data_IF_907898577008
#
_entry.id   IF_907898577008
#
_cell.length_a   1.000
_cell.length_b   1.000
_cell.length_c   1.000
_cell.angle_alpha   90.00
_cell.angle_beta   90.00
_cell.angle_gamma   90.00
#
_symmetry.space_group_name_H-M   'P 1'
#
loop_
_entity.id
_entity.type
_entity.pdbx_description
1 polymer ?
#
# COMPACT_ATOMS: atom_id res chain seq x y z
N UNK A 1 -1.97 32.26 -6.92
CA UNK A 1 -1.33 31.16 -6.56
C UNK A 1 -1.98 29.32 -6.81
N UNK A 2 -1.26 28.49 -7.41
CA UNK A 2 -2.01 27.09 -7.70
C UNK A 2 -2.50 26.58 -6.25
N UNK A 3 -2.20 27.04 -5.16
CA UNK A 3 -2.54 26.83 -3.76
C UNK A 3 -3.70 27.03 -3.70
N UNK A 4 -4.80 28.53 -4.09
CA UNK A 4 -5.76 28.83 -3.79
C UNK A 4 -6.65 28.56 -5.11
N UNK A 5 -6.05 28.02 -6.06
CA UNK A 5 -6.80 27.10 -7.04
C UNK A 5 -7.02 25.92 -6.66
N UNK A 6 -6.43 25.32 -6.56
CA UNK A 6 -6.94 23.77 -6.03
C UNK A 6 -7.05 23.59 -4.46
N UNK A 7 -7.35 24.51 -3.55
CA UNK A 7 -7.57 24.67 -2.29
C UNK A 7 -8.75 24.03 -2.04
N UNK A 8 -10.24 23.76 -2.51
CA UNK A 8 -11.13 22.84 -2.60
C UNK A 8 -10.92 21.12 -2.17
N UNK A 9 -9.84 20.89 -3.31
CA UNK A 9 -9.08 19.28 -3.31
C UNK A 9 -8.03 18.91 -2.27
N UNK A 10 -7.08 20.22 -1.81
CA UNK A 10 -6.15 20.24 -0.74
C UNK A 10 -6.64 20.16 0.62
N UNK A 11 -7.99 20.52 1.07
CA UNK A 11 -8.41 20.55 1.80
C UNK A 11 -9.77 19.66 2.24
N UNK A 12 -9.94 18.90 0.94
CA UNK A 12 -11.58 17.88 0.62
C UNK A 12 -11.07 16.56 2.03
N UNK A 13 -10.05 16.92 2.56
CA UNK A 13 -9.95 15.37 3.50
C UNK A 13 -10.44 15.80 4.87
N UNK A 14 -10.73 17.19 5.35
CA UNK A 14 -11.45 17.43 6.19
C UNK A 14 -12.45 17.41 6.24
N UNK A 15 -13.54 17.05 4.87
CA UNK A 15 -14.69 16.44 5.46
C UNK A 15 -14.55 15.07 5.18
N UNK A 16 -14.00 14.22 5.83
CA UNK A 16 -14.01 13.08 5.79
C UNK A 16 -13.73 12.52 7.23
N UNK A 17 -14.67 12.16 7.85
CA UNK A 17 -14.32 11.69 9.76
C UNK A 17 -13.38 10.66 9.23
N UNK A 18 -11.93 10.83 10.45
CA UNK A 18 -10.85 10.31 10.42
C UNK A 18 -10.09 9.99 9.48
N UNK A 19 -10.56 11.26 8.82
CA UNK A 19 -8.88 10.91 7.46
C UNK A 19 -7.41 11.12 7.64
N UNK A 20 -6.95 10.74 7.23
CA UNK A 20 -5.27 10.91 7.88
C UNK A 20 -4.62 12.45 7.64
N UNK A 21 -4.51 13.16 8.50
CA UNK A 21 -3.98 14.32 8.37
C UNK A 21 -2.38 14.04 8.18
N UNK A 22 -2.01 13.28 8.14
CA UNK A 22 -0.49 13.60 7.37
C UNK A 22 -0.13 12.33 6.28
N UNK A 23 0.83 12.48 5.65
CA UNK A 23 1.21 11.59 4.02
C UNK A 23 2.08 10.57 4.73
N UNK A 24 2.29 10.40 5.90
CA UNK A 24 3.11 9.24 6.66
C UNK A 24 2.35 7.70 5.79
N UNK A 25 1.85 7.46 5.61
CA UNK A 25 1.37 6.04 4.89
C UNK A 25 1.75 6.04 3.62
N UNK A 26 1.63 6.98 3.03
CA UNK A 26 2.05 6.87 1.08
C UNK A 26 3.61 7.32 1.26
N UNK A 27 4.44 7.91 2.56
CA UNK A 27 5.88 7.69 1.92
C UNK A 27 6.36 6.78 2.74
N UNK A 28 5.95 6.18 3.64
CA UNK A 28 5.82 5.11 4.22
C UNK A 28 5.91 3.48 3.27
N UNK A 29 5.13 4.00 2.49
CA UNK A 29 4.74 2.85 1.09
C UNK A 29 6.00 3.09 -0.05
N UNK A 30 6.28 4.57 -0.16
CA UNK A 30 7.17 5.08 -0.99
C UNK A 30 8.55 4.30 -0.98
N UNK A 31 8.80 4.78 0.40
CA UNK A 31 10.32 4.22 1.18
C UNK A 31 10.41 2.87 1.02
N UNK A 32 9.45 2.12 1.26
CA UNK A 32 9.65 0.49 0.91
C UNK A 32 9.36 0.24 -0.44
N UNK A 33 8.99 0.69 -1.35
CA UNK A 33 8.64 0.53 -2.58
C UNK A 33 10.28 0.81 -3.34
N UNK A 34 10.75 2.26 -2.82
CA UNK A 34 12.28 2.76 -3.49
C UNK A 34 13.44 1.76 -2.65
N UNK A 35 13.00 1.06 -1.56
CA UNK A 35 14.41 0.23 -1.19
C UNK A 35 14.49 -1.10 -1.89
N UNK A 36 13.24 -1.20 -2.43
CA UNK A 36 13.84 -2.56 -3.69
C UNK A 36 14.05 -2.15 -5.14
N UNK A 37 13.24 -1.39 -5.51
CA UNK A 37 13.74 -0.57 -6.53
C UNK A 37 15.26 -0.29 -6.60
N UNK A 38 15.91 0.25 -5.38
CA UNK A 38 17.13 0.57 -5.82
C UNK A 38 17.89 -0.22 -6.01
N UNK A 39 17.65 -1.77 -5.02
CA UNK A 39 18.46 -2.94 -5.28
C UNK A 39 18.53 -3.72 -6.98
N UNK A 40 17.36 -3.26 -7.57
CA UNK A 40 17.24 -3.72 -9.32
C UNK A 40 17.74 -2.84 -9.94
N UNK A 41 18.69 -1.76 -9.88
CA UNK A 41 19.20 -0.91 -10.34
C UNK A 41 18.29 -0.43 -12.04
N UNK A 42 17.96 -1.45 -12.62
CA UNK A 42 17.23 -1.13 -13.83
C UNK A 42 16.21 -2.33 -14.11
N UNK A 43 15.18 -2.01 -15.23
CA UNK A 43 14.31 -3.12 -15.84
C UNK A 43 15.08 -3.05 -17.42
N UNK A 44 14.85 -3.82 -17.92
CA UNK A 44 15.11 -3.88 -19.33
C UNK A 44 14.23 -3.90 -20.34
N UNK A 45 12.92 -3.88 -20.04
CA UNK A 45 11.95 -3.47 -20.84
C UNK A 45 10.57 -3.12 -19.62
N UNK A 46 9.57 -1.89 -20.03
CA UNK A 46 8.80 -2.13 -19.74
C UNK A 46 7.36 -3.08 -19.01
N UNK A 47 7.84 -4.19 -20.02
CA UNK A 47 7.14 -5.49 -19.59
C UNK A 47 7.78 -5.86 -18.39
N UNK A 48 8.99 -6.05 -18.13
CA UNK A 48 9.62 -6.16 -16.77
C UNK A 48 9.24 -5.72 -15.90
N UNK A 49 9.32 -4.26 -15.86
CA UNK A 49 9.01 -3.45 -14.75
C UNK A 49 7.64 -3.77 -14.41
N UNK A 50 6.38 -4.08 -15.45
CA UNK A 50 5.18 -4.58 -15.20
C UNK A 50 4.77 -5.92 -14.01
N UNK A 51 5.55 -6.62 -14.84
CA UNK A 51 5.88 -7.92 -14.43
C UNK A 51 6.39 -8.35 -12.89
N UNK A 52 7.29 -7.23 -12.87
CA UNK A 52 8.05 -7.10 -11.11
C UNK A 52 6.82 -6.77 -10.48
N UNK A 53 6.46 -5.63 -10.72
CA UNK A 53 5.60 -4.80 -9.89
C UNK A 53 4.12 -5.69 -9.86
N UNK A 54 3.62 -6.15 -10.55
CA UNK A 54 2.53 -7.03 -10.31
C UNK A 54 3.15 -8.42 -9.06
N UNK A 55 4.10 -8.97 -9.42
CA UNK A 55 5.09 -9.82 -8.46
C UNK A 55 4.37 -9.00 -7.17
N UNK A 56 5.58 -8.07 -7.02
CA UNK A 56 5.59 -7.23 -5.79
C UNK A 56 4.31 -7.07 -5.01
N UNK A 57 3.19 -6.27 -6.18
CA UNK A 57 1.90 -6.65 -4.98
C UNK A 57 1.12 -7.43 -4.73
N UNK A 58 1.07 -8.68 -5.28
CA UNK A 58 0.51 -10.15 -4.41
C UNK A 58 1.50 -10.22 -3.37
N UNK A 59 2.67 -10.35 -3.24
CA UNK A 59 3.64 -10.72 -2.40
C UNK A 59 3.23 -9.90 -1.52
N UNK A 60 3.13 -8.29 -1.34
CA UNK A 60 2.64 -7.94 -0.14
C UNK A 60 0.93 -8.19 0.43
N UNK A 61 -0.19 -8.38 -0.70
CA UNK A 61 -1.06 -8.79 -0.13
C UNK A 61 -1.19 -9.77 0.40
N UNK A 62 -0.45 -10.96 0.24
CA UNK A 62 -0.34 -12.46 0.85
C UNK A 62 0.70 -12.44 1.91
N UNK A 63 1.33 -11.14 1.78
CA UNK A 63 2.33 -11.40 3.16
C UNK A 63 2.13 -10.71 4.25
N UNK A 64 1.38 -11.80 5.68
CA UNK A 64 1.38 -11.44 6.54
C UNK A 64 2.02 -10.65 7.56
N UNK A 65 0.65 -8.94 8.62
CA UNK A 65 1.29 -8.05 8.80
C UNK A 65 1.79 -8.37 10.40
N UNK A 66 3.00 -8.29 10.34
CA UNK A 66 4.13 -8.08 11.72
C UNK A 66 3.90 -7.65 12.81
N UNK A 67 4.25 -6.31 12.50
CA UNK A 67 4.62 -5.15 13.29
C UNK A 67 3.35 -4.36 14.02
N UNK A 68 2.00 -5.01 14.27
CA UNK A 68 0.62 -4.27 14.89
C UNK A 68 0.44 -4.03 16.09
N UNK A 69 0.54 -3.00 15.88
CA UNK A 69 0.70 -2.09 17.62
C UNK A 69 -0.87 -1.22 17.55
N UNK A 70 -1.16 -1.18 18.98
CA UNK A 70 -2.51 -0.42 19.76
C UNK A 70 -3.04 -0.70 19.05
N UNK A 71 -4.45 0.15 18.33
CA UNK A 71 -5.67 0.18 17.36
C UNK A 71 -5.41 -0.73 16.46
N UNK A 72 -4.12 -0.78 15.36
CA UNK A 72 -4.23 -2.10 14.66
C UNK A 72 -3.37 -4.14 15.32
N UNK A 73 -3.36 -3.97 16.62
CA UNK A 73 -3.28 -5.09 17.09
C UNK A 73 -3.76 -6.64 16.28
N UNK A 74 -5.21 -6.06 16.16
CA UNK A 74 -6.05 -7.33 15.67
C UNK A 74 -5.81 -7.86 14.31
N UNK A 75 -4.94 -7.05 13.61
CA UNK A 75 -4.23 -7.32 12.05
C UNK A 75 -3.00 -8.46 12.14
N UNK A 76 -2.62 -8.49 13.20
CA UNK A 76 -1.09 -9.28 13.27
C UNK A 76 -2.09 -10.92 12.94
N UNK A 77 -1.05 -11.23 12.31
CA UNK A 77 -0.73 -12.79 11.19
C UNK A 77 -1.79 -12.79 10.61
N UNK A 78 -2.58 -11.64 10.33
CA UNK A 78 -3.38 -11.37 8.83
C UNK A 78 -2.68 -11.18 7.65
N UNK A 79 -3.27 -10.94 6.55
CA UNK A 79 -2.85 -10.55 5.17
C UNK A 79 -3.50 -9.57 4.34
N UNK A 80 -3.59 -8.53 3.89
CA UNK A 80 -3.95 -7.58 2.98
C UNK A 80 -5.16 -7.77 2.80
N UNK A 81 -5.32 -9.24 2.15
CA UNK A 81 -6.35 -10.33 1.06
C UNK A 81 -7.16 -10.34 2.63
N UNK A 82 -7.47 -10.94 3.07
CA UNK A 82 -7.98 -11.58 4.03
C UNK A 82 -8.72 -10.54 4.59
N UNK A 83 -8.50 -9.27 4.78
CA UNK A 83 -9.29 -7.93 5.09
C UNK A 83 -10.14 -7.16 3.86
N UNK A 84 -9.59 -8.10 2.86
CA UNK A 84 -10.56 -7.18 1.90
C UNK A 84 -11.42 -8.28 0.95
N UNK A 85 -11.13 -9.92 1.04
CA UNK A 85 -11.76 -10.78 0.40
C UNK A 85 -13.10 -11.18 1.05
N UNK A 86 -13.97 -11.36 0.12
CA UNK A 86 -15.29 -12.13 0.71
C UNK A 86 -14.88 -13.09 1.17
N UNK A 87 -15.92 -13.47 2.15
CA UNK A 87 -15.54 -14.79 3.13
C UNK A 87 -15.62 -15.99 2.20
N UNK A 88 -16.14 -16.09 1.68
CA UNK A 88 -16.45 -17.23 0.94
C UNK A 88 -15.38 -17.43 -0.81
N UNK A 89 -14.50 -16.70 -0.89
CA UNK A 89 -13.62 -16.88 -1.96
C UNK A 89 -12.23 -17.09 -1.47
N UNK A 90 -12.21 -18.88 -1.56
CA UNK A 90 -11.28 -19.31 -1.28
C UNK A 90 -9.78 -18.65 -2.23
N UNK A 91 -8.58 -18.40 -1.69
CA UNK A 91 -7.25 -17.48 -2.31
C UNK A 91 -6.45 -18.84 -2.52
N UNK A 92 -5.92 -19.14 -3.22
CA UNK A 92 -4.67 -20.03 -3.27
C UNK A 92 -3.27 -19.54 -2.49
N UNK A 93 -2.75 -19.91 -1.73
CA UNK A 93 -1.71 -19.58 -0.94
C UNK A 93 -0.55 -18.94 -2.17
N UNK A 94 -0.35 -17.91 -2.03
CA UNK A 94 0.76 -17.54 -3.08
C UNK A 94 2.09 -16.93 -1.64
N UNK A 95 2.88 -17.50 -1.60
CA UNK A 95 4.05 -17.39 -1.42
C UNK A 95 4.53 -17.70 0.29
#
# INVERSE_FOLDING_TARGET
TNIEKYKAELLAYRNIPQAPLTNNIIEGLNSHLEGRLQKLRSFQTIKHARLWFNGYILKKRFTKFTDCRGKFRYLRGKTVVEMTKKERVTLPLCF
#
